data_IF_440620409733
#
_entry.id   IF_440620409733
#
_cell.length_a   1.000
_cell.length_b   1.000
_cell.length_c   1.000
_cell.angle_alpha   90.00
_cell.angle_beta   90.00
_cell.angle_gamma   90.00
#
_symmetry.space_group_name_H-M   'P 1'
#
loop_
_entity.id
_entity.type
_entity.pdbx_description
1 polymer ?
#
# COMPACT_ATOMS: atom_id res chain seq x y z
N UNK A 1 21.67 12.98 4.69
CA UNK A 1 20.28 12.53 4.55
C UNK A 1 19.40 13.70 4.11
N UNK A 2 19.33 13.36 2.64
CA UNK A 2 18.45 14.55 2.06
C UNK A 2 16.94 15.00 2.97
N UNK A 3 16.77 16.39 2.97
CA UNK A 3 15.61 16.92 3.32
C UNK A 3 14.77 16.25 2.76
N UNK A 4 13.43 16.25 3.14
CA UNK A 4 11.83 15.65 2.42
C UNK A 4 11.73 16.35 1.30
N UNK A 5 11.89 18.15 1.20
CA UNK A 5 11.45 18.74 0.32
C UNK A 5 12.48 18.46 -1.00
N UNK A 6 13.42 17.85 -0.89
CA UNK A 6 14.45 17.64 -2.12
C UNK A 6 13.45 16.66 -3.05
N UNK A 7 14.06 17.09 -4.43
CA UNK A 7 13.80 16.02 -5.54
C UNK A 7 13.66 14.76 -5.29
N UNK A 8 12.59 14.09 -5.50
CA UNK A 8 12.40 12.73 -4.96
C UNK A 8 12.42 11.58 -6.45
N UNK A 9 12.98 10.77 -6.77
CA UNK A 9 13.01 9.99 -7.81
C UNK A 9 11.92 8.52 -7.31
N UNK A 10 11.21 8.51 -6.43
CA UNK A 10 9.65 7.93 -6.32
C UNK A 10 9.68 8.26 -4.73
N UNK A 11 8.09 7.97 -4.33
CA UNK A 11 7.63 7.26 -3.17
C UNK A 11 7.63 5.72 -3.47
N UNK A 12 7.99 5.18 -2.04
CA UNK A 12 7.83 3.70 -1.65
C UNK A 12 6.32 3.60 -1.32
N UNK A 13 5.68 3.02 -1.16
CA UNK A 13 4.61 2.66 -0.58
C UNK A 13 4.52 1.01 -0.30
N UNK A 14 3.49 0.55 0.78
CA UNK A 14 3.30 -1.17 0.75
C UNK A 14 2.03 -0.85 1.28
N UNK A 15 1.03 -2.35 0.42
CA UNK A 15 -0.63 -2.37 -0.13
C UNK A 15 -0.19 -4.14 0.77
N UNK A 16 -0.48 -3.74 2.25
CA UNK A 16 -0.45 -4.53 3.07
C UNK A 16 -1.14 -4.83 4.04
N UNK A 17 -2.26 -4.32 3.96
CA UNK A 17 -3.27 -3.70 4.89
C UNK A 17 -3.41 -5.42 5.92
N UNK A 18 -2.86 -5.64 7.08
CA UNK A 18 -3.14 -6.94 7.68
C UNK A 18 -4.18 -7.24 8.31
N UNK A 19 -5.48 -8.04 8.30
CA UNK A 19 -6.48 -7.90 8.76
C UNK A 19 -6.47 -8.04 10.42
N UNK A 20 -5.11 -8.66 10.66
CA UNK A 20 -5.26 -8.49 11.81
C UNK A 20 -5.14 -7.46 13.03
N UNK A 21 -4.17 -6.54 12.27
CA UNK A 21 -4.38 -5.22 12.49
C UNK A 21 -5.38 -3.87 12.45
N UNK A 22 -5.68 -4.34 11.48
CA UNK A 22 -7.11 -3.83 10.67
C UNK A 22 -8.52 -4.21 11.33
N UNK A 23 -8.51 -5.29 11.25
CA UNK A 23 -10.13 -6.15 11.72
C UNK A 23 -10.49 -6.24 10.48
N UNK A 24 -11.56 -6.93 10.05
CA UNK A 24 -12.55 -7.35 8.83
C UNK A 24 -13.37 -6.08 8.27
N UNK A 25 -13.64 -5.40 9.17
CA UNK A 25 -14.37 -3.80 9.04
C UNK A 25 -13.71 -2.99 8.52
N UNK A 26 -12.75 -2.67 8.96
CA UNK A 26 -11.79 -1.14 8.20
C UNK A 26 -11.21 -1.72 6.87
N UNK A 27 -10.81 -3.22 6.87
CA UNK A 27 -9.57 -3.58 5.79
C UNK A 27 -9.85 -3.25 4.63
N UNK A 28 -11.10 -3.41 4.30
CA UNK A 28 -11.67 -2.60 2.84
C UNK A 28 -11.43 -1.56 2.70
N UNK A 29 -11.76 -0.69 3.70
CA UNK A 29 -11.50 0.85 3.48
C UNK A 29 -9.79 1.59 3.90
N UNK A 30 -9.21 0.67 4.37
CA UNK A 30 -8.17 0.75 4.31
C UNK A 30 -7.32 0.75 3.20
N UNK A 31 -7.53 -0.63 2.65
CA UNK A 31 -6.89 -0.96 1.02
C UNK A 31 -7.68 0.17 -0.11
N UNK A 32 -8.87 0.80 0.09
CA UNK A 32 -9.22 1.75 -0.88
C UNK A 32 -8.52 3.39 -0.49
N UNK A 33 -8.47 3.53 0.80
CA UNK A 33 -7.28 4.54 1.15
C UNK A 33 -5.93 4.56 0.81
N UNK A 34 -5.52 3.25 0.87
CA UNK A 34 -3.74 3.11 0.01
C UNK A 34 -3.53 3.62 -0.97
N UNK A 35 -4.86 2.47 -1.89
CA UNK A 35 -4.84 3.19 -3.18
C UNK A 35 -5.10 4.82 -3.53
N UNK A 36 -6.14 5.74 -2.82
CA UNK A 36 -6.42 6.90 -3.03
C UNK A 36 -5.25 7.55 -2.57
N UNK A 37 -4.20 7.28 -1.61
CA UNK A 37 -2.91 7.51 -1.83
C UNK A 37 -2.24 7.66 -3.00
N UNK A 38 -1.78 6.38 -3.30
CA UNK A 38 -0.31 6.12 -4.14
C UNK A 38 -1.17 6.82 -5.69
N UNK A 39 -2.64 6.84 -5.73
CA UNK A 39 -3.26 7.72 -7.31
C UNK A 39 -2.71 9.16 -7.02
N UNK A 40 -3.23 10.03 -5.99
CA UNK A 40 -2.66 11.14 -5.73
C UNK A 40 -0.57 11.94 -5.54
N UNK A 41 -0.16 10.84 -5.48
CA UNK A 41 1.39 10.68 -5.05
C UNK A 41 1.62 10.40 -6.85
N UNK A 42 1.12 9.55 -7.45
CA UNK A 42 1.29 9.14 -8.68
C UNK A 42 0.91 10.31 -9.77
N UNK A 43 0.44 11.44 -9.25
CA UNK A 43 0.11 12.78 -10.15
C UNK A 43 1.38 13.31 -10.43
N UNK A 44 2.34 13.14 -9.40
CA UNK A 44 3.46 14.26 -9.06
C UNK A 44 4.89 13.38 -9.16
N UNK A 45 4.79 12.29 -9.21
CA UNK A 45 5.78 11.60 -8.85
C UNK A 45 5.39 10.02 -8.61
N UNK A 46 6.95 8.96 -9.34
CA UNK A 46 6.26 7.39 -9.66
C UNK A 46 6.26 6.80 -8.04
N UNK A 47 5.33 5.61 -8.09
CA UNK A 47 5.21 5.20 -7.11
C UNK A 47 5.54 4.42 -7.27
N UNK A 48 6.71 3.16 -6.35
CA UNK A 48 7.03 1.64 -6.05
C UNK A 48 6.19 1.10 -4.65
N UNK A 49 5.01 0.09 -4.98
CA UNK A 49 4.01 -0.67 -4.53
C UNK A 49 5.06 -1.95 -4.29
N UNK A 50 4.89 -2.20 -2.87
CA UNK A 50 5.38 -3.47 -2.46
C UNK A 50 3.87 -3.98 -2.14
N UNK A 51 3.66 -5.42 -2.72
CA UNK A 51 2.42 -6.07 -2.76
C UNK A 51 2.95 -7.56 -2.18
N UNK A 52 1.70 -7.69 -1.00
CA UNK A 52 2.06 -9.23 -0.29
C UNK A 52 1.81 -9.82 -0.77
N UNK A 53 1.95 -10.83 -1.64
CA UNK A 53 1.72 -11.92 -2.35
C UNK A 53 1.28 -12.96 -1.02
N UNK A 54 -0.11 -12.93 -1.67
CA UNK A 54 -1.10 -13.99 -0.84
C UNK A 54 -1.03 -15.21 -1.39
N UNK A 55 -0.11 -16.07 -1.74
CA UNK A 55 -0.17 -17.22 -1.75
C UNK A 55 -1.04 -18.29 -1.42
N UNK A 56 -2.03 -18.26 -2.08
CA UNK A 56 -3.52 -19.43 -1.97
C UNK A 56 -2.91 -20.80 -0.99
N UNK A 57 -3.45 -20.60 0.48
CA UNK A 57 -3.28 -22.11 0.72
C UNK A 57 -4.59 -22.68 0.92
N UNK A 58 -4.70 -23.45 -0.12
CA UNK A 58 -6.30 -24.05 -0.47
C UNK A 58 -6.57 -24.92 0.77
N UNK A 59 -6.91 -25.07 2.02
CA UNK A 59 -7.71 -25.71 2.72
C UNK A 59 -8.88 -26.32 1.99
N UNK A 60 -8.60 -27.59 1.07
CA UNK A 60 -9.75 -28.11 0.82
C UNK A 60 -10.09 -28.96 2.18
N UNK A 61 -10.97 -29.19 2.99
CA UNK A 61 -11.75 -29.75 3.46
C UNK A 61 -12.69 -29.33 4.38
#
# INVERSE_FOLDING_TARGET
MPDEAAPHARTWMVFGANKDIWGRRLFPGVQENLANIALTIAEYEPVSMLVVNVTWQGRML
#
